data_IF_398017829469
#
_entry.id   IF_398017829469
#
_cell.length_a   1.000
_cell.length_b   1.000
_cell.length_c   1.000
_cell.angle_alpha   90.00
_cell.angle_beta   90.00
_cell.angle_gamma   90.00
#
_symmetry.space_group_name_H-M   'P 1'
#
loop_
_entity.id
_entity.type
_entity.pdbx_description
1 polymer ?
#
# COMPACT_ATOMS: atom_id res chain seq x y z
N UNK A 1 5.55 -27.50 5.78
CA UNK A 1 5.40 -26.52 4.60
C UNK A 1 5.75 -27.47 3.90
N UNK A 2 6.67 -28.44 3.13
CA UNK A 2 6.92 -29.13 1.73
C UNK A 2 5.95 -30.13 1.52
N UNK A 3 5.46 -31.46 2.75
CA UNK A 3 4.71 -31.64 2.43
C UNK A 3 3.37 -31.29 2.20
N UNK A 4 2.85 -30.57 3.07
CA UNK A 4 1.30 -29.45 3.01
C UNK A 4 1.91 -28.75 1.67
N UNK A 5 2.51 -28.52 0.42
CA UNK A 5 2.70 -27.83 -0.39
C UNK A 5 1.69 -29.10 -1.59
N UNK A 6 2.57 -30.10 -0.76
CA UNK A 6 2.11 -31.77 -2.09
C UNK A 6 0.77 -32.24 -1.45
N UNK A 7 0.14 -31.57 -0.51
CA UNK A 7 -1.42 -31.80 0.10
C UNK A 7 -2.26 -30.91 -0.39
N UNK A 8 -1.48 -29.86 -0.75
CA UNK A 8 -2.53 -28.52 -1.28
C UNK A 8 -3.03 -27.50 0.51
N UNK A 9 -2.17 -28.06 1.36
CA UNK A 9 -2.66 -27.71 2.51
C UNK A 9 -1.80 -26.50 2.88
N UNK A 10 -0.88 -26.09 2.66
CA UNK A 10 -0.37 -25.01 2.94
C UNK A 10 -0.92 -24.12 3.54
N UNK A 11 -2.16 -23.60 3.30
CA UNK A 11 -3.09 -22.67 4.05
C UNK A 11 -3.08 -23.19 5.22
N UNK A 12 -2.67 -24.17 5.78
CA UNK A 12 -2.52 -24.50 7.59
C UNK A 12 -1.17 -24.10 8.22
N UNK A 13 -0.06 -24.00 7.34
CA UNK A 13 1.14 -23.41 7.53
C UNK A 13 1.66 -22.25 7.44
N UNK A 14 0.38 -21.14 7.51
CA UNK A 14 0.51 -19.75 7.55
C UNK A 14 -0.65 -19.21 8.56
N UNK A 15 -0.08 -18.10 9.00
CA UNK A 15 -0.90 -17.41 10.01
C UNK A 15 -2.07 -16.79 8.99
N UNK A 16 -3.20 -16.26 9.92
CA UNK A 16 -4.43 -15.86 9.76
C UNK A 16 -4.45 -14.16 10.12
N UNK A 17 -5.11 -13.44 10.03
CA UNK A 17 -5.92 -12.25 10.55
C UNK A 17 -6.56 -11.42 10.00
N UNK A 18 -7.80 -10.97 10.30
CA UNK A 18 -8.30 -10.17 9.98
C UNK A 18 -7.77 -8.65 9.76
N UNK A 19 -7.88 -7.80 8.80
CA UNK A 19 -7.72 -6.34 8.68
C UNK A 19 -9.06 -5.63 9.66
N UNK A 20 -8.48 -4.37 9.03
CA UNK A 20 -9.67 -3.15 9.35
C UNK A 20 -9.33 -1.90 8.25
N UNK A 21 -10.30 -1.26 7.93
CA UNK A 21 -10.10 -0.46 7.11
C UNK A 21 -9.39 1.03 8.23
N UNK A 22 -8.39 0.92 7.01
CA UNK A 22 -7.16 2.45 7.66
C UNK A 22 -6.04 1.60 8.23
N UNK A 23 -5.84 0.09 8.55
CA UNK A 23 -4.92 -0.39 8.84
C UNK A 23 -3.75 -0.26 7.65
N UNK A 24 -2.16 -0.70 8.22
CA UNK A 24 -1.60 -0.81 7.49
C UNK A 24 -0.83 -2.21 7.74
N UNK A 25 -0.30 -2.55 6.34
CA UNK A 25 0.60 -4.20 6.83
C UNK A 25 1.66 -3.85 6.12
N UNK A 26 2.76 -4.26 6.86
CA UNK A 26 3.94 -4.37 5.96
C UNK A 26 4.31 -5.85 5.79
N UNK A 27 4.55 -5.65 4.51
CA UNK A 27 5.24 -7.49 4.24
C UNK A 27 6.76 -7.56 3.54
N UNK A 28 7.28 -7.68 4.15
CA UNK A 28 8.93 -8.33 3.88
C UNK A 28 8.82 -8.74 2.71
N UNK A 29 9.90 -8.65 1.85
CA UNK A 29 10.42 -9.41 0.72
C UNK A 29 10.66 -11.14 1.51
N UNK A 30 10.28 -12.18 0.80
CA UNK A 30 10.42 -13.15 1.20
C UNK A 30 9.24 -14.14 2.43
N UNK A 31 8.11 -13.00 2.51
CA UNK A 31 7.23 -13.81 3.10
C UNK A 31 6.08 -14.34 2.78
N UNK A 32 5.75 -15.44 2.65
CA UNK A 32 4.80 -16.00 2.36
C UNK A 32 3.43 -15.29 2.71
N UNK A 33 2.38 -14.53 2.03
CA UNK A 33 1.21 -13.87 1.76
C UNK A 33 0.21 -14.32 0.83
N UNK A 34 -0.98 -14.13 1.34
CA UNK A 34 -2.29 -14.07 0.63
C UNK A 34 -3.47 -12.65 0.85
N UNK A 35 -3.68 -11.98 -0.09
CA UNK A 35 -4.74 -11.37 0.13
C UNK A 35 -6.11 -11.73 0.03
N UNK A 36 -7.06 -11.76 1.46
CA UNK A 36 -7.96 -12.60 1.16
C UNK A 36 -9.26 -11.55 0.33
N UNK A 37 -10.40 -12.69 0.59
CA UNK A 37 -11.59 -11.50 -0.23
C UNK A 37 -12.17 -10.22 0.32
N UNK A 38 -12.81 -9.56 -0.47
CA UNK A 38 -13.62 -8.80 0.27
C UNK A 38 -12.53 -7.02 0.84
N UNK A 39 -11.32 -7.55 0.50
CA UNK A 39 -10.50 -6.46 0.57
C UNK A 39 -9.98 -5.64 -0.61
N UNK A 40 -10.27 -4.48 -0.38
CA UNK A 40 -9.78 -3.22 -1.64
C UNK A 40 -8.72 -2.57 -0.40
N UNK A 41 -7.25 -2.64 -1.10
CA UNK A 41 -6.21 -2.20 -0.65
C UNK A 41 -5.29 -0.50 -1.70
N UNK A 42 -4.58 0.02 -0.78
CA UNK A 42 -3.36 0.57 -1.83
C UNK A 42 -2.50 -0.26 -1.43
N UNK A 43 -2.19 -0.93 -2.16
CA UNK A 43 -0.60 -1.67 -2.57
C UNK A 43 0.75 -0.63 -2.85
N UNK A 44 1.67 -0.34 -2.06
CA UNK A 44 3.05 0.46 -1.95
C UNK A 44 3.87 -0.76 -2.38
N UNK A 45 4.44 -0.86 -3.77
CA UNK A 45 5.84 -1.95 -3.66
C UNK A 45 6.51 -1.42 -4.25
N UNK A 46 8.16 -2.21 -4.33
CA UNK A 46 9.10 -2.04 -5.52
C UNK A 46 8.97 -2.20 -6.93
N UNK A 47 9.37 -1.36 -7.30
CA UNK A 47 9.10 -1.87 -9.18
C UNK A 47 9.21 -3.10 -9.76
N UNK A 48 8.77 -4.65 -9.18
CA UNK A 48 9.00 -5.38 -9.51
C UNK A 48 7.89 -6.27 -9.48
N UNK A 49 7.89 -6.58 -11.29
CA UNK A 49 6.33 -8.09 -11.07
C UNK A 49 7.02 -9.51 -11.22
N UNK A 50 8.05 -9.62 -10.10
CA UNK A 50 8.19 -10.97 -9.60
C UNK A 50 7.23 -11.58 -8.39
N UNK A 51 6.98 -12.72 -8.57
CA UNK A 51 5.77 -13.46 -8.20
C UNK A 51 6.00 -14.83 -8.27
N UNK A 52 6.39 -15.54 -7.20
CA UNK A 52 6.48 -16.76 -7.29
C UNK A 52 4.93 -17.35 -6.35
N UNK A 53 4.55 -18.02 -6.69
CA UNK A 53 2.59 -18.40 -6.48
C UNK A 53 3.17 -19.92 -6.14
N UNK A 54 2.79 -20.12 -5.26
CA UNK A 54 2.84 -21.38 -4.38
C UNK A 54 1.74 -22.33 -4.06
N UNK A 55 0.76 -21.36 -4.21
CA UNK A 55 -0.78 -22.24 -3.92
C UNK A 55 -1.61 -21.38 -4.57
N UNK A 56 -2.88 -21.75 -4.97
CA UNK A 56 -4.00 -20.66 -6.33
C UNK A 56 -5.50 -21.42 -5.84
N UNK A 57 -6.04 -22.05 -5.16
CA UNK A 57 -6.85 -22.45 -4.55
C UNK A 57 -7.71 -23.20 -5.94
N UNK A 58 -7.01 -23.27 -7.18
CA UNK A 58 -7.27 -24.06 -8.43
C UNK A 58 -8.15 -23.10 -9.49
N UNK A 59 -7.36 -21.90 -9.17
CA UNK A 59 -8.47 -20.79 -10.23
C UNK A 59 -7.45 -21.09 -11.65
N UNK A 60 -8.11 -20.83 -12.38
CA UNK A 60 -8.27 -21.02 -13.99
C UNK A 60 -7.55 -19.27 -14.54
N UNK A 61 -6.54 -19.81 -15.26
CA UNK A 61 -6.39 -18.04 -15.80
C UNK A 61 -7.47 -17.71 -16.84
N UNK A 62 -7.21 -16.42 -17.56
CA UNK A 62 -7.82 -16.38 -18.90
C UNK A 62 -7.95 -17.03 -19.66
N UNK A 63 -7.16 -17.66 -20.28
CA UNK A 63 -6.91 -19.12 -21.02
C UNK A 63 -7.67 -19.98 -20.76
N UNK A 64 -8.06 -20.04 -19.64
CA UNK A 64 -8.87 -20.83 -19.18
C UNK A 64 -7.94 -22.57 -18.51
N UNK A 65 -6.97 -22.18 -18.23
CA UNK A 65 -5.76 -22.72 -17.59
C UNK A 65 -5.95 -23.23 -16.37
N UNK A 66 -5.38 -23.90 -15.28
CA UNK A 66 -4.66 -23.46 -13.97
C UNK A 66 -3.38 -22.20 -13.80
N UNK A 67 -3.46 -21.79 -13.02
CA UNK A 67 -2.35 -20.63 -13.52
C UNK A 67 -0.88 -21.03 -12.88
N UNK A 68 -0.12 -21.08 -13.36
CA UNK A 68 1.20 -21.59 -13.55
C UNK A 68 1.91 -21.22 -12.03
N UNK A 69 2.24 -22.11 -11.01
CA UNK A 69 2.56 -22.52 -10.07
C UNK A 69 4.67 -22.52 -9.98
N UNK A 70 5.08 -21.80 -8.83
CA UNK A 70 6.62 -21.89 -8.95
C UNK A 70 7.15 -22.74 -7.73
N UNK A 71 6.96 -23.68 -7.50
CA UNK A 71 7.17 -23.75 -5.82
C UNK A 71 8.73 -24.36 -5.34
N UNK A 72 9.74 -24.43 -6.26
CA UNK A 72 10.84 -24.43 -6.34
C UNK A 72 11.39 -22.83 -5.88
N UNK A 73 10.96 -21.95 -6.65
CA UNK A 73 11.36 -21.03 -6.67
C UNK A 73 11.03 -20.12 -5.63
N UNK A 74 9.86 -20.53 -5.56
CA UNK A 74 8.75 -20.12 -4.08
C UNK A 74 9.50 -20.47 -2.63
N UNK A 75 10.40 -21.93 -2.44
CA UNK A 75 10.49 -21.95 -1.54
C UNK A 75 11.74 -21.22 -1.33
N UNK A 76 12.83 -21.56 -2.04
CA UNK A 76 14.01 -20.97 -2.23
C UNK A 76 13.99 -19.86 -1.83
N UNK A 77 12.85 -18.67 -2.02
CA UNK A 77 12.71 -17.44 -1.62
C UNK A 77 12.23 -17.13 -0.35
N UNK A 78 12.14 -17.81 0.52
CA UNK A 78 11.25 -17.63 1.52
C UNK A 78 12.19 -17.55 2.97
N UNK A 79 12.16 -16.16 3.50
CA UNK A 79 12.49 -16.41 4.74
C UNK A 79 12.21 -16.65 5.83
N UNK A 80 12.51 -17.95 6.55
CA UNK A 80 11.98 -18.56 7.27
C UNK A 80 12.10 -17.90 8.81
N UNK A 81 12.64 -17.24 9.09
CA UNK A 81 13.33 -16.49 10.18
C UNK A 81 12.34 -15.06 10.21
N UNK A 82 10.96 -14.91 9.35
CA UNK A 82 10.45 -13.77 9.36
C UNK A 82 9.93 -13.80 10.40
N UNK A 83 9.96 -12.79 11.30
CA UNK A 83 8.97 -12.51 12.34
C UNK A 83 7.19 -12.30 11.93
N UNK A 84 6.19 -12.76 12.86
CA UNK A 84 5.11 -12.42 13.06
C UNK A 84 4.81 -11.21 12.18
N UNK A 85 3.55 -10.62 11.00
CA UNK A 85 3.45 -9.57 10.68
C UNK A 85 1.74 -9.17 11.34
N UNK A 86 1.79 -8.31 11.73
CA UNK A 86 0.70 -7.59 12.21
C UNK A 86 0.36 -6.42 12.10
N UNK A 87 -1.28 -5.68 11.83
CA UNK A 87 -1.49 -4.87 11.15
C UNK A 87 -1.32 -3.92 12.13
N UNK A 88 -0.75 -2.57 11.71
CA UNK A 88 -0.32 -1.30 12.32
C UNK A 88 -2.09 -0.27 12.21
N UNK A 89 -1.92 0.44 13.54
CA UNK A 89 -3.40 1.27 12.59
C UNK A 89 -2.46 2.49 13.54
N UNK A 90 -2.62 3.45 12.07
CA UNK A 90 -2.75 5.23 12.09
C UNK A 90 -3.07 5.75 13.24
N UNK A 91 -2.56 6.74 14.18
CA UNK A 91 -3.10 7.51 15.40
C UNK A 91 -4.22 8.50 15.06
N UNK A 92 -5.05 8.72 15.70
CA UNK A 92 -6.38 9.70 14.93
C UNK A 92 -5.45 10.86 15.09
N UNK A 93 -6.22 11.77 14.08
CA UNK A 93 -5.27 13.16 14.21
C UNK A 93 -5.92 14.00 15.35
N UNK A 94 -5.09 15.00 15.64
CA UNK A 94 -5.17 15.88 16.61
C UNK A 94 -5.52 17.40 16.17
N UNK A 95 -5.37 17.50 15.03
CA UNK A 95 -5.12 18.59 14.71
C UNK A 95 -5.99 18.62 13.45
N UNK A 96 -6.38 19.93 12.49
CA UNK A 96 -7.06 20.47 11.52
C UNK A 96 -6.62 19.12 10.02
N UNK A 97 -4.79 19.76 10.30
CA UNK A 97 -4.05 19.00 8.89
C UNK A 97 -2.97 18.47 9.79
N UNK A 98 -2.78 17.28 9.74
CA UNK A 98 -1.82 16.20 9.91
C UNK A 98 -1.27 15.29 9.42
N UNK A 99 0.45 14.69 9.22
CA UNK A 99 1.11 13.80 8.63
C UNK A 99 1.35 13.06 9.70
N UNK A 100 1.45 11.87 9.07
CA UNK A 100 1.59 10.85 9.63
C UNK A 100 2.47 9.61 8.96
N UNK A 101 3.91 9.29 9.06
CA UNK A 101 4.55 8.51 8.32
C UNK A 101 4.43 7.20 8.92
N UNK A 102 3.54 6.20 8.17
CA UNK A 102 3.07 4.88 8.21
C UNK A 102 4.42 3.76 7.44
N UNK A 103 4.99 4.08 6.67
CA UNK A 103 6.23 3.58 6.18
C UNK A 103 7.37 4.15 6.20
N UNK A 104 8.98 3.64 7.01
CA UNK A 104 9.91 3.98 6.62
C UNK A 104 10.82 3.36 6.28
N UNK A 105 11.01 3.22 4.79
CA UNK A 105 12.08 2.17 4.61
C UNK A 105 12.88 2.70 3.59
N UNK A 106 14.09 1.66 3.74
CA UNK A 106 14.87 2.39 2.65
C UNK A 106 14.59 2.18 1.00
N UNK A 107 13.68 1.58 0.64
CA UNK A 107 13.31 1.12 -0.47
C UNK A 107 12.06 2.45 -0.87
N UNK A 108 11.37 2.92 0.20
CA UNK A 108 9.95 3.71 -0.08
C UNK A 108 9.75 4.26 1.59
N UNK A 109 9.36 5.60 1.33
CA UNK A 109 8.72 6.20 2.33
C UNK A 109 6.96 6.27 2.27
N UNK A 110 6.06 5.88 3.21
CA UNK A 110 4.19 6.23 2.76
C UNK A 110 4.28 7.47 3.93
N UNK A 111 4.05 8.37 3.84
CA UNK A 111 2.93 9.10 4.75
C UNK A 111 1.36 9.06 4.57
N UNK A 112 0.60 9.36 5.59
CA UNK A 112 -0.67 9.45 5.73
C UNK A 112 -0.97 10.81 5.71
N UNK A 113 -1.62 11.76 5.17
CA UNK A 113 -1.92 13.17 5.63
C UNK A 113 -3.49 13.19 5.62
N UNK A 114 -3.55 14.11 6.75
CA UNK A 114 -5.31 14.30 6.98
C UNK A 114 -5.31 15.51 6.70
N UNK A 115 -6.43 16.06 6.01
CA UNK A 115 -6.94 17.21 5.94
C UNK A 115 -7.97 17.95 5.81
N UNK A 116 -8.14 19.06 7.02
CA UNK A 116 -9.52 19.81 6.87
C UNK A 116 -9.51 20.88 7.24
N UNK A 117 -10.02 21.92 6.25
CA UNK A 117 -9.81 23.42 6.14
C UNK A 117 -8.67 23.19 4.81
N UNK A 118 -7.37 24.12 4.99
CA UNK A 118 -6.98 24.70 4.03
C UNK A 118 -4.89 24.24 4.69
N UNK A 119 -4.34 23.50 3.77
CA UNK A 119 -2.98 23.07 4.82
C UNK A 119 -1.70 24.04 3.40
N UNK A 120 -1.03 24.43 3.87
CA UNK A 120 0.17 25.11 2.68
C UNK A 120 1.54 24.01 3.00
N UNK A 121 1.13 23.24 1.88
CA UNK A 121 2.09 22.21 2.31
C UNK A 121 3.41 22.46 1.61
N UNK A 122 4.47 22.69 2.20
CA UNK A 122 6.07 22.90 1.95
C UNK A 122 6.78 21.54 1.55
N UNK A 123 6.73 21.52 -0.16
CA UNK A 123 7.42 20.42 -0.38
C UNK A 123 8.97 20.79 -0.59
N UNK A 124 9.70 19.04 -0.52
CA UNK A 124 10.94 19.44 -0.24
C UNK A 124 11.69 18.85 -1.38
N UNK A 125 11.36 18.97 -2.72
CA UNK A 125 11.90 18.97 -4.04
C UNK A 125 12.03 17.12 -4.66
N UNK A 126 11.10 16.34 -3.42
CA UNK A 126 10.81 14.84 -3.89
C UNK A 126 9.91 14.83 -4.67
N UNK A 127 10.49 13.97 -6.00
CA UNK A 127 8.66 13.33 -6.79
C UNK A 127 8.15 12.52 -6.10
N UNK A 128 6.93 13.14 -5.64
CA UNK A 128 5.91 12.23 -4.77
C UNK A 128 4.81 11.42 -5.72
N UNK A 129 4.06 10.37 -5.32
CA UNK A 129 2.96 10.19 -5.60
C UNK A 129 1.74 9.81 -4.41
N UNK A 130 0.57 10.75 -4.54
CA UNK A 130 -0.24 10.90 -3.87
C UNK A 130 -1.80 10.33 -4.15
N UNK A 131 -2.09 9.56 -3.42
CA UNK A 131 -3.24 8.94 -3.83
C UNK A 131 -4.40 8.90 -2.36
N UNK A 132 -5.53 9.21 -2.68
CA UNK A 132 -6.32 9.69 -2.33
C UNK A 132 -7.33 8.26 -1.73
N UNK A 133 -7.18 8.28 -0.42
CA UNK A 133 -7.58 7.07 -0.04
C UNK A 133 -9.48 7.38 0.88
N UNK A 134 -9.52 8.57 1.42
CA UNK A 134 -10.86 8.80 1.63
C UNK A 134 -11.15 10.17 1.84
N UNK A 135 -12.56 10.71 1.70
CA UNK A 135 -12.84 12.28 1.62
C UNK A 135 -12.50 12.84 -0.01
N UNK A 136 -12.68 13.93 0.04
CA UNK A 136 -12.48 14.27 -0.97
C UNK A 136 -12.16 15.83 -0.80
N UNK A 137 -11.25 16.49 -2.13
CA UNK A 137 -10.15 18.24 -1.75
C UNK A 137 -10.17 18.58 -2.92
N UNK A 138 -8.98 19.92 -2.86
CA UNK A 138 -8.62 20.53 -3.93
C UNK A 138 -6.97 20.25 -3.97
N UNK A 139 -6.15 19.99 -4.91
CA UNK A 139 -4.49 20.18 -4.61
C UNK A 139 -4.51 20.97 -5.74
N UNK A 140 -4.17 22.51 -5.14
CA UNK A 140 -3.38 23.41 -6.03
C UNK A 140 -2.26 23.69 -6.12
N UNK A 141 -1.03 23.44 -6.91
CA UNK A 141 -0.01 23.64 -7.57
C UNK A 141 0.60 24.49 -8.90
N UNK A 142 1.50 25.81 -8.23
CA UNK A 142 1.71 26.64 -9.10
C UNK A 142 0.44 27.31 -9.88
N UNK A 143 -0.47 27.80 -8.91
CA UNK A 143 -1.53 28.27 -9.86
C UNK A 143 -2.58 27.07 -10.69
N UNK A 144 -2.21 25.73 -10.69
CA UNK A 144 -2.84 24.66 -11.44
C UNK A 144 -3.63 23.98 -10.30
N UNK A 145 -5.62 23.84 -10.48
CA UNK A 145 -5.94 23.12 -9.74
C UNK A 145 -6.25 21.50 -10.27
N UNK A 146 -6.45 20.86 -9.27
CA UNK A 146 -6.74 19.55 -9.36
C UNK A 146 -7.73 18.84 -8.31
N UNK A 147 -8.96 18.71 -8.73
CA UNK A 147 -9.75 18.16 -8.18
C UNK A 147 -9.64 16.12 -7.47
N UNK A 148 -9.68 16.31 -5.97
CA UNK A 148 -9.31 15.23 -5.69
C UNK A 148 -10.40 14.66 -4.99
N UNK A 149 -10.67 13.54 -5.26
CA UNK A 149 -11.48 11.84 -4.76
C UNK A 149 -11.17 10.61 -4.94
N UNK A 150 -11.78 9.85 -4.04
CA UNK A 150 -11.32 8.58 -3.50
C UNK A 150 -10.58 7.42 -5.07
N UNK A 151 -9.63 7.16 -4.74
CA UNK A 151 -8.83 6.18 -5.97
C UNK A 151 -8.02 7.06 -6.42
N UNK A 152 -8.41 8.56 -7.03
CA UNK A 152 -7.24 9.74 -7.65
C UNK A 152 -6.52 9.66 -6.77
N UNK A 153 -5.13 9.31 -8.13
CA UNK A 153 -4.01 9.71 -8.02
C UNK A 153 -3.21 10.34 -8.93
N UNK A 154 -2.51 11.00 -8.25
CA UNK A 154 -1.56 12.37 -8.68
C UNK A 154 -0.05 12.47 -8.45
N UNK A 155 0.92 12.50 -9.65
CA UNK A 155 2.35 13.05 -9.53
C UNK A 155 2.62 14.11 -9.38
N UNK A 156 3.12 14.53 -8.42
CA UNK A 156 4.16 15.02 -8.11
C UNK A 156 5.52 15.61 -8.12
N UNK A 157 6.21 15.94 -9.64
CA UNK A 157 7.12 16.44 -10.07
C UNK A 157 8.27 16.85 -8.74
N UNK A 158 9.73 16.97 -9.11
CA UNK A 158 10.56 17.17 -7.88
C UNK A 158 10.42 18.68 -7.55
N UNK A 159 10.21 19.28 -9.23
CA UNK A 159 10.39 20.95 -9.04
C UNK A 159 8.75 21.39 -8.78
N UNK A 160 8.29 20.88 -8.50
CA UNK A 160 6.68 21.62 -8.28
C UNK A 160 6.79 22.67 -6.63
N UNK A 161 6.16 23.45 -7.48
CA UNK A 161 6.39 24.96 -6.34
C UNK A 161 5.49 24.77 -5.01
N UNK A 162 4.79 25.68 -4.68
CA UNK A 162 4.14 25.70 -3.37
C UNK A 162 3.08 24.94 -3.90
N UNK A 163 2.53 23.77 -2.90
CA UNK A 163 1.25 22.94 -3.03
C UNK A 163 0.24 23.48 -2.12
N UNK A 164 -0.61 23.41 -2.54
CA UNK A 164 -2.16 23.91 -1.57
C UNK A 164 -2.82 22.80 -1.36
N UNK A 165 -3.30 22.31 -0.36
CA UNK A 165 -4.48 21.24 0.02
C UNK A 165 -5.90 21.92 0.28
N UNK A 166 -6.68 21.64 0.39
CA UNK A 166 -8.35 22.13 0.55
C UNK A 166 -9.06 20.91 0.74
N UNK A 167 -9.83 20.80 1.93
CA UNK A 167 -11.16 19.71 1.70
C UNK A 167 -12.07 20.50 3.06
N UNK A 168 -13.41 20.70 2.87
CA UNK A 168 -14.44 21.00 3.49
C UNK A 168 -14.85 19.87 4.59
N UNK A 169 -14.72 18.93 4.21
CA UNK A 169 -15.02 17.10 4.66
C UNK A 169 -13.94 16.55 5.21
N UNK A 170 -13.23 16.39 5.23
CA UNK A 170 -12.03 15.25 5.27
C UNK A 170 -11.72 14.96 4.13
N UNK A 171 -9.88 15.08 3.98
CA UNK A 171 -9.22 14.09 2.77
C UNK A 171 -8.47 13.42 3.46
N UNK A 172 -8.36 11.95 3.34
CA UNK A 172 -7.23 11.38 3.48
C UNK A 172 -6.17 11.02 2.48
N UNK A 173 -4.64 11.12 2.40
CA UNK A 173 -4.43 10.78 1.00
C UNK A 173 -2.88 10.23 1.81
N UNK A 174 -2.40 9.27 0.70
CA UNK A 174 -1.21 8.44 1.36
C UNK A 174 -0.25 8.67 0.25
N UNK A 175 0.80 9.67 0.21
CA UNK A 175 1.99 10.14 -0.05
C UNK A 175 3.34 9.23 -0.14
N UNK A 176 3.44 8.95 -1.36
CA UNK A 176 4.27 7.61 -1.37
C UNK A 176 5.84 8.66 -2.15
N UNK A 177 6.74 8.05 -1.75
CA UNK A 177 7.46 8.40 -2.01
C UNK A 177 9.50 7.83 -1.88
N UNK A 178 10.66 8.53 -2.68
CA UNK A 178 11.65 7.65 -2.33
C UNK A 178 12.16 8.70 -1.04
N UNK A 179 12.79 8.19 -0.20
CA UNK A 179 13.47 8.82 1.05
C UNK A 179 14.29 9.55 0.78
#
# INVERSE_FOLDING_TARGET
MATALETGEIDSCVDSFEVRAGQCVIVPAGTIHAIGEGIVLAEIQQSSDLTYRLHDWGRVGVDGQPRQLDLQRGLESVHHSTPPIAPSTPSDAEGPCESQCLVDLPEFQVDLHRIRGRDEWALDNRCRILTVVQGEGTLEVDGTNCELSIGRTVLLPADAGQAILTSQHGLELLDSHLP
#
